data_IF_016056541994
#
_entry.id   IF_016056541994
#
_cell.length_a   1.000
_cell.length_b   1.000
_cell.length_c   1.000
_cell.angle_alpha   90.00
_cell.angle_beta   90.00
_cell.angle_gamma   90.00
#
_symmetry.space_group_name_H-M   'P 1'
#
loop_
_entity.id
_entity.type
_entity.pdbx_description
1 polymer ?
#
# COMPACT_ATOMS: atom_id res chain seq x y z
N UNK A 1 13.85 -19.72 29.01
CA UNK A 1 14.31 -18.87 28.77
C UNK A 1 13.35 -17.43 29.11
N UNK A 2 13.80 -16.17 29.09
CA UNK A 2 12.81 -14.79 30.18
C UNK A 2 12.02 -14.70 29.14
N UNK A 3 11.07 -14.37 29.06
CA UNK A 3 10.03 -13.63 28.47
C UNK A 3 10.65 -12.08 27.20
N UNK A 4 10.04 -11.54 26.19
CA UNK A 4 10.50 -10.64 25.64
C UNK A 4 10.70 -9.55 26.40
N UNK A 5 9.40 -9.25 27.54
CA UNK A 5 9.52 -8.37 28.11
C UNK A 5 10.89 -8.23 29.00
N UNK A 6 11.28 -9.08 29.65
CA UNK A 6 12.87 -8.91 30.86
C UNK A 6 13.74 -8.69 29.57
N UNK A 7 14.19 -8.64 28.08
CA UNK A 7 15.14 -8.60 27.02
C UNK A 7 14.84 -7.13 26.53
N UNK A 8 13.86 -6.44 27.14
CA UNK A 8 13.89 -5.16 26.31
C UNK A 8 14.22 -3.80 27.15
N UNK A 9 15.06 -4.10 28.55
CA UNK A 9 15.49 -3.24 29.76
C UNK A 9 16.77 -2.39 28.70
N UNK A 10 17.56 -2.69 27.58
CA UNK A 10 18.38 -1.86 26.76
C UNK A 10 17.75 -1.07 25.87
N UNK A 11 16.65 -1.55 25.29
CA UNK A 11 15.87 -1.01 24.45
C UNK A 11 15.33 0.25 24.91
N UNK A 12 15.15 -0.04 26.38
CA UNK A 12 13.83 1.08 27.02
C UNK A 12 14.80 2.21 27.77
N UNK A 13 15.66 2.19 27.91
CA UNK A 13 17.05 2.98 28.65
C UNK A 13 17.79 3.64 27.52
N UNK A 14 17.56 3.24 25.82
CA UNK A 14 17.86 4.03 24.91
C UNK A 14 16.88 4.84 24.55
N UNK A 15 15.09 4.45 24.65
CA UNK A 15 14.68 5.38 24.37
C UNK A 15 14.51 6.39 25.51
N UNK A 16 14.18 6.19 26.35
CA UNK A 16 14.56 7.08 27.68
C UNK A 16 15.67 7.90 27.58
N UNK A 17 16.65 7.58 26.92
CA UNK A 17 18.12 8.32 26.72
C UNK A 17 17.54 9.18 25.37
N UNK A 18 16.81 9.44 24.97
CA UNK A 18 16.06 10.50 23.80
C UNK A 18 17.28 10.47 22.77
N UNK A 19 18.41 9.71 22.53
CA UNK A 19 19.68 9.78 21.31
C UNK A 19 18.96 9.01 20.73
N UNK A 20 19.18 9.73 19.08
CA UNK A 20 19.00 9.46 17.60
C UNK A 20 19.88 8.13 17.89
N UNK A 21 19.69 7.45 16.71
CA UNK A 21 20.61 6.34 16.25
C UNK A 21 21.88 6.38 15.14
N UNK A 22 22.72 7.16 15.43
CA UNK A 22 23.43 7.08 14.78
C UNK A 22 24.22 6.35 13.45
N UNK A 23 24.12 5.25 13.46
CA UNK A 23 23.98 3.65 13.01
C UNK A 23 22.89 3.02 13.34
N UNK A 24 23.11 1.57 12.32
CA UNK A 24 22.10 0.52 13.14
C UNK A 24 22.27 0.24 14.65
N UNK A 25 21.26 0.12 15.36
CA UNK A 25 21.40 -0.55 16.97
C UNK A 25 20.50 -1.72 16.53
N UNK A 26 20.83 -2.62 16.80
CA UNK A 26 20.46 -4.33 16.97
C UNK A 26 20.33 -4.47 18.65
N UNK A 27 19.54 -4.45 19.23
CA UNK A 27 19.16 -5.07 20.47
C UNK A 27 18.55 -6.39 20.61
N UNK A 28 18.32 -7.12 22.00
CA UNK A 28 17.84 -8.28 21.73
C UNK A 28 16.49 -8.40 21.28
N UNK A 29 15.71 -7.47 21.88
CA UNK A 29 13.89 -6.88 21.11
C UNK A 29 14.03 -5.62 20.29
N UNK A 30 14.30 -6.12 18.94
CA UNK A 30 13.95 -5.07 18.11
C UNK A 30 15.24 -4.60 17.33
N UNK A 31 15.42 -3.85 16.73
CA UNK A 31 16.36 -2.46 15.60
C UNK A 31 15.83 -0.95 15.94
N UNK A 32 16.64 -0.14 16.09
CA UNK A 32 16.59 1.57 15.79
C UNK A 32 17.38 1.20 14.53
N UNK A 33 17.34 2.49 13.53
CA UNK A 33 17.60 2.99 12.41
C UNK A 33 18.24 4.07 12.55
N UNK A 34 19.32 4.63 11.52
CA UNK A 34 19.64 6.26 11.99
C UNK A 34 18.18 7.39 10.80
N UNK A 35 17.28 6.72 10.22
CA UNK A 35 16.47 7.18 9.66
C UNK A 35 14.97 7.68 11.10
N UNK A 36 15.62 7.04 12.05
CA UNK A 36 14.04 7.33 13.18
C UNK A 36 13.40 6.10 13.00
N UNK A 37 13.68 4.96 12.42
CA UNK A 37 13.00 3.81 12.63
C UNK A 37 13.21 3.06 13.62
N UNK A 38 12.17 2.43 14.23
CA UNK A 38 12.44 1.79 15.35
C UNK A 38 11.34 0.39 15.13
N UNK A 39 11.97 -0.97 14.62
CA UNK A 39 11.23 -2.02 14.42
C UNK A 39 11.45 -2.99 15.64
N UNK A 40 10.49 -3.33 15.45
CA UNK A 40 10.02 -4.31 17.06
C UNK A 40 9.16 -5.11 16.40
N UNK A 41 8.90 -5.44 14.61
CA UNK A 41 7.99 -6.45 14.70
C UNK A 41 8.21 -7.88 15.37
N UNK A 42 7.65 -8.99 14.93
CA UNK A 42 7.76 -10.04 15.67
C UNK A 42 9.08 -10.47 16.77
N UNK A 43 8.30 -9.53 17.50
CA UNK A 43 8.83 -9.60 19.09
C UNK A 43 8.08 -10.49 19.97
N UNK A 44 7.11 -10.73 19.86
CA UNK A 44 5.89 -11.02 20.40
C UNK A 44 5.85 -10.30 21.94
N UNK A 45 5.61 -9.26 22.00
CA UNK A 45 5.75 -8.10 22.90
C UNK A 45 4.30 -8.47 23.87
N UNK A 46 2.93 -7.92 23.33
CA UNK A 46 2.26 -8.16 23.54
C UNK A 46 1.44 -7.06 23.96
N UNK A 47 0.40 -6.88 24.59
CA UNK A 47 0.26 -5.81 25.15
C UNK A 47 0.93 -4.84 26.21
N UNK A 48 1.64 -5.62 27.15
CA UNK A 48 2.63 -5.40 28.12
C UNK A 48 3.63 -4.56 27.86
N UNK A 49 4.41 -5.70 26.74
CA UNK A 49 5.32 -4.87 25.86
C UNK A 49 5.24 -3.78 25.55
N UNK A 50 4.05 -3.37 24.43
CA UNK A 50 3.94 -2.27 24.16
C UNK A 50 3.37 -1.38 25.03
N UNK A 51 3.39 -1.49 26.00
CA UNK A 51 2.74 -0.09 26.79
C UNK A 51 4.25 -0.16 27.64
N UNK A 52 5.23 -0.48 28.00
CA UNK A 52 6.69 0.00 28.54
C UNK A 52 6.78 0.23 27.11
N UNK A 53 7.28 0.49 26.02
CA UNK A 53 7.58 1.01 24.83
C UNK A 53 6.75 2.05 24.65
N UNK A 54 5.39 2.17 24.86
CA UNK A 54 4.76 3.08 24.70
C UNK A 54 5.54 4.67 26.05
N UNK A 55 5.59 3.86 27.01
CA UNK A 55 6.12 4.61 28.21
C UNK A 55 7.22 5.39 28.20
N UNK A 56 8.07 4.25 27.68
CA UNK A 56 9.67 5.27 27.59
C UNK A 56 9.48 5.82 26.50
N UNK A 57 8.61 6.07 25.30
CA UNK A 57 8.19 6.89 24.48
C UNK A 57 7.71 8.00 24.56
N UNK A 58 7.11 7.81 25.65
CA UNK A 58 6.38 9.42 26.45
C UNK A 58 7.47 10.14 27.33
N UNK A 59 8.50 9.57 28.36
CA UNK A 59 9.42 9.88 29.07
C UNK A 59 10.61 11.00 28.94
N UNK A 60 10.41 11.44 27.54
CA UNK A 60 11.32 12.36 26.62
C UNK A 60 11.11 12.67 25.40
N UNK A 61 11.96 13.70 24.97
CA UNK A 61 12.20 14.19 23.42
C UNK A 61 12.98 12.56 22.56
N UNK A 62 11.57 11.91 21.67
CA UNK A 62 12.13 10.23 21.40
C UNK A 62 13.25 10.67 20.16
N UNK A 63 13.58 9.95 19.70
CA UNK A 63 14.40 9.85 18.20
C UNK A 63 13.75 8.95 17.36
N UNK A 64 12.23 8.37 17.39
CA UNK A 64 11.52 7.64 16.95
C UNK A 64 10.74 8.33 16.28
N UNK A 65 10.87 7.93 14.81
CA UNK A 65 9.84 8.28 14.08
C UNK A 65 9.09 7.43 13.16
N UNK A 66 9.12 6.68 13.16
CA UNK A 66 8.44 5.51 12.39
C UNK A 66 8.57 4.35 13.07
N UNK A 67 7.62 3.79 13.94
CA UNK A 67 6.97 2.91 14.73
C UNK A 67 7.14 1.63 14.83
N UNK A 68 7.29 0.48 14.19
CA UNK A 68 6.62 -0.78 13.64
C UNK A 68 7.29 -1.62 14.87
N UNK A 69 5.75 -2.15 14.82
CA UNK A 69 5.59 -3.22 16.42
C UNK A 69 4.06 -3.97 15.61
N UNK A 70 4.95 -5.30 14.37
CA UNK A 70 3.70 -6.02 13.56
C UNK A 70 4.05 -7.17 13.80
N UNK A 71 2.99 -7.87 14.22
CA UNK A 71 2.74 -9.33 14.29
C UNK A 71 3.16 -9.28 16.19
N UNK A 72 3.15 -8.64 16.88
CA UNK A 72 3.03 -8.48 18.01
C UNK A 72 2.14 -8.95 19.40
N UNK A 73 1.05 -9.35 18.75
CA UNK A 73 0.23 -9.76 19.24
C UNK A 73 -0.60 -8.82 20.36
N UNK A 74 -0.74 -7.73 19.77
CA UNK A 74 -1.00 -6.54 20.64
C UNK A 74 -2.43 -6.19 21.05
N UNK A 75 -3.77 -6.95 21.22
CA UNK A 75 -4.69 -6.84 20.59
C UNK A 75 -5.42 -4.95 21.09
N UNK A 76 -6.86 -4.54 21.16
CA UNK A 76 -7.03 -3.51 21.14
C UNK A 76 -6.88 -2.56 21.79
N UNK A 77 -5.77 -3.59 23.27
CA UNK A 77 -5.54 -2.55 24.52
C UNK A 77 -4.47 -2.15 24.34
N UNK A 78 -3.24 -3.09 24.00
CA UNK A 78 -1.79 -2.04 23.27
C UNK A 78 -2.08 -1.82 22.55
N UNK A 79 -2.60 -1.36 20.99
CA UNK A 79 -3.04 -0.66 20.30
C UNK A 79 -3.26 0.65 20.83
N UNK A 80 -3.85 1.04 21.41
CA UNK A 80 -4.70 2.12 22.51
C UNK A 80 -4.01 2.51 23.66
N UNK A 81 -2.95 2.04 23.76
CA UNK A 81 -1.77 2.49 24.88
C UNK A 81 -0.56 2.80 23.78
N UNK A 82 -0.28 2.16 22.86
CA UNK A 82 0.57 2.97 21.94
C UNK A 82 0.09 3.72 21.12
N UNK A 83 -1.01 3.97 21.22
CA UNK A 83 -1.84 5.65 20.15
C UNK A 83 -1.19 6.34 21.12
N UNK A 84 -1.86 6.37 22.60
CA UNK A 84 -1.24 7.55 23.47
C UNK A 84 -0.21 7.75 23.94
N UNK A 85 0.78 6.56 23.50
CA UNK A 85 2.05 7.11 24.21
C UNK A 85 3.29 7.34 23.19
N UNK A 86 2.47 7.61 21.67
CA UNK A 86 3.83 7.61 20.62
C UNK A 86 4.24 9.25 20.75
N UNK A 87 4.12 9.81 21.09
CA UNK A 87 4.98 11.24 20.96
C UNK A 87 4.54 11.86 19.62
N UNK A 88 5.96 12.60 19.26
CA UNK A 88 6.02 12.61 18.04
C UNK A 88 6.04 12.20 16.81
N UNK A 89 5.57 10.52 16.84
CA UNK A 89 5.81 9.46 16.01
C UNK A 89 4.99 9.81 14.29
N UNK A 90 5.94 9.75 13.26
CA UNK A 90 5.18 10.11 12.00
C UNK A 90 4.07 8.85 11.68
N UNK A 91 5.02 7.72 11.85
CA UNK A 91 4.44 6.40 10.99
C UNK A 91 4.14 5.29 12.53
N UNK A 92 2.89 4.80 12.41
CA UNK A 92 2.37 3.57 13.44
C UNK A 92 2.13 2.69 12.44
N UNK A 93 2.83 1.52 12.64
CA UNK A 93 2.97 0.58 11.65
C UNK A 93 2.27 -0.59 12.82
N UNK A 94 1.06 -0.97 12.68
CA UNK A 94 0.53 -1.90 13.49
C UNK A 94 -0.28 -3.64 13.02
N UNK A 95 0.46 -3.34 12.11
CA UNK A 95 -0.15 -5.10 11.09
C UNK A 95 0.11 -6.53 12.24
N UNK A 96 -1.15 -7.23 11.76
CA UNK A 96 -1.44 -8.34 12.27
C UNK A 96 -1.44 -8.93 14.01
N UNK A 97 -2.21 -7.74 14.29
CA UNK A 97 -1.90 -7.70 15.97
C UNK A 97 -3.00 -7.65 16.72
N UNK A 98 -3.92 -8.28 15.73
CA UNK A 98 -5.73 -8.79 16.54
C UNK A 98 -6.17 -7.87 16.90
N UNK A 99 -6.00 -6.64 16.26
CA UNK A 99 -6.73 -5.36 16.27
C UNK A 99 -8.12 -4.85 15.89
N UNK A 100 -9.67 -5.14 16.25
CA UNK A 100 -10.77 -5.37 16.03
C UNK A 100 -10.84 -3.83 15.87
N UNK A 101 -12.18 -3.40 15.24
CA UNK A 101 -12.63 -2.14 14.67
C UNK A 101 -13.07 -1.06 16.03
N UNK A 102 -13.16 -1.93 17.14
CA UNK A 102 -13.01 -1.06 18.74
C UNK A 102 -12.03 -0.89 18.86
N UNK A 103 -10.21 -1.39 18.59
CA UNK A 103 -9.10 -0.81 19.13
C UNK A 103 -9.04 0.28 18.22
N UNK A 104 -9.08 0.35 16.72
CA UNK A 104 -8.93 1.02 15.46
C UNK A 104 -9.67 2.57 15.94
N UNK A 105 -10.72 2.18 16.68
CA UNK A 105 -11.23 3.58 17.16
C UNK A 105 -10.51 4.13 17.93
N UNK A 106 -10.63 3.26 18.91
CA UNK A 106 -9.47 3.83 20.37
C UNK A 106 -8.34 4.32 19.54
N UNK A 107 -7.72 3.94 18.88
CA UNK A 107 -6.40 4.64 18.08
C UNK A 107 -7.24 6.06 17.58
N UNK A 108 -8.18 5.73 17.23
CA UNK A 108 -8.31 7.20 16.09
C UNK A 108 -9.14 8.25 17.36
N UNK A 109 -9.37 7.99 18.83
CA UNK A 109 -9.79 8.54 20.10
C UNK A 109 -8.26 9.54 20.79
N UNK A 110 -7.57 8.30 20.68
CA UNK A 110 -5.97 8.83 21.28
C UNK A 110 -5.48 10.07 20.25
N UNK A 111 -5.39 9.39 18.96
CA UNK A 111 -5.04 10.74 17.83
C UNK A 111 -5.75 12.33 17.81
N UNK A 112 -7.22 12.20 18.39
CA UNK A 112 -7.78 12.99 18.54
C UNK A 112 -7.24 13.81 19.69
N UNK A 113 -7.52 13.29 21.22
CA UNK A 113 -7.21 13.61 22.50
C UNK A 113 -5.83 14.62 21.84
N UNK A 114 -4.76 14.31 21.58
CA UNK A 114 -3.50 14.31 21.43
C UNK A 114 -3.05 14.40 20.17
N UNK A 115 -3.39 15.70 19.25
CA UNK A 115 -2.99 15.67 18.29
C UNK A 115 -1.37 15.13 17.64
N UNK A 116 -1.35 14.53 17.20
CA UNK A 116 0.01 13.87 16.88
C UNK A 116 0.13 14.49 15.41
N UNK A 117 1.88 14.14 15.17
CA UNK A 117 2.22 14.55 13.25
C UNK A 117 2.01 12.85 12.94
N UNK A 118 0.93 12.16 13.35
CA UNK A 118 1.20 10.83 12.23
C UNK A 118 0.59 11.07 11.04
N UNK A 119 1.48 10.61 9.94
CA UNK A 119 0.98 10.63 8.76
C UNK A 119 1.04 9.14 7.74
N UNK A 120 1.40 8.39 8.67
CA UNK A 120 0.97 6.90 8.29
C UNK A 120 0.07 6.24 9.45
N UNK A 121 -0.60 5.26 8.96
CA UNK A 121 -1.22 4.42 10.12
C UNK A 121 -1.57 3.16 9.02
N UNK A 122 -0.61 2.14 9.66
CA UNK A 122 -0.79 0.98 8.46
C UNK A 122 -1.27 -0.58 9.80
N UNK A 123 -2.96 -0.57 9.04
CA UNK A 123 -3.65 -1.98 9.86
C UNK A 123 -3.59 -3.03 9.28
N UNK A 124 -2.71 -3.36 8.36
CA UNK A 124 -3.16 -4.52 7.46
C UNK A 124 -3.14 -6.01 8.45
N UNK A 125 -3.77 -6.74 8.13
CA UNK A 125 -4.42 -7.98 8.56
C UNK A 125 -4.90 -7.72 9.81
N UNK A 126 -5.15 -6.93 10.42
CA UNK A 126 -6.19 -6.62 11.79
C UNK A 126 -7.65 -7.09 11.70
N UNK A 127 -8.02 -7.79 12.36
CA UNK A 127 -9.64 -8.32 12.08
C UNK A 127 -10.71 -7.10 12.49
N UNK A 128 -10.75 -6.28 11.49
CA UNK A 128 -11.67 -4.85 11.79
C UNK A 128 -12.83 -5.11 11.15
N UNK A 129 -12.86 -6.16 10.46
CA UNK A 129 -14.47 -6.33 9.99
C UNK A 129 -15.08 -5.57 9.55
N UNK A 130 -16.50 -5.47 9.04
CA UNK A 130 -17.70 -5.00 8.73
C UNK A 130 -17.22 -3.44 9.68
N UNK A 131 -17.28 -3.48 10.55
CA UNK A 131 -16.64 -2.03 11.14
C UNK A 131 -15.53 -1.24 11.20
N UNK A 132 -14.42 -1.45 10.65
CA UNK A 132 -13.70 -1.19 9.88
C UNK A 132 -13.56 -0.05 8.71
N UNK A 133 -14.74 0.20 7.91
CA UNK A 133 -15.06 0.96 7.26
C UNK A 133 -15.00 2.65 8.26
N UNK A 134 -16.11 2.12 9.54
CA UNK A 134 -16.00 3.18 10.45
C UNK A 134 -15.22 3.63 11.36
N UNK A 135 -14.51 2.39 11.57
CA UNK A 135 -13.09 2.85 12.28
C UNK A 135 -11.68 3.42 11.64
N UNK A 136 -11.84 3.36 9.66
CA UNK A 136 -11.00 3.99 9.18
C UNK A 136 -11.47 5.46 8.52
N UNK A 137 -12.69 5.60 8.97
CA UNK A 137 -13.46 6.70 8.40
C UNK A 137 -12.54 8.04 10.23
N UNK A 138 -13.01 7.66 11.63
CA UNK A 138 -13.13 7.96 12.73
C UNK A 138 -11.01 8.09 12.56
N UNK A 139 -10.33 7.09 11.62
CA UNK A 139 -9.10 7.38 11.67
C UNK A 139 -8.72 9.10 10.45
N UNK A 140 -9.32 8.72 9.55
CA UNK A 140 -9.47 10.01 8.47
C UNK A 140 -9.62 11.08 9.43
N UNK A 141 -10.88 11.43 10.42
CA UNK A 141 -11.14 12.80 10.89
C UNK A 141 -10.00 13.12 11.87
N UNK A 142 -9.72 12.22 12.69
CA UNK A 142 -8.65 12.16 13.83
C UNK A 142 -7.60 12.77 13.32
N UNK A 143 -6.80 11.81 12.79
CA UNK A 143 -5.16 12.31 12.27
C UNK A 143 -5.15 12.97 11.12
N UNK A 144 -4.92 14.84 11.79
CA UNK A 144 -5.50 15.35 10.68
C UNK A 144 -4.58 15.46 9.54
N UNK A 145 -3.00 15.16 9.92
CA UNK A 145 -1.70 15.13 8.88
C UNK A 145 -1.65 13.97 8.57
N UNK A 146 -2.56 13.02 8.27
CA UNK A 146 -2.44 11.61 7.64
C UNK A 146 -2.51 12.51 6.19
N UNK A 147 -1.10 10.85 5.61
CA UNK A 147 -1.30 10.69 4.45
C UNK A 147 -1.26 9.38 3.66
N UNK A 148 -1.52 8.28 4.93
CA UNK A 148 -1.27 6.90 3.85
C UNK A 148 -2.40 5.97 5.13
N UNK A 149 -3.10 5.69 4.58
CA UNK A 149 -3.81 4.90 5.61
C UNK A 149 -3.74 3.06 4.77
N UNK A 150 -3.32 2.25 5.38
CA UNK A 150 -3.59 0.92 4.99
C UNK A 150 -4.49 -0.35 5.92
N UNK A 151 -5.16 -0.77 5.13
CA UNK A 151 -6.04 -1.56 5.50
C UNK A 151 -6.46 -2.82 5.01
N UNK A 152 -5.34 -3.58 4.36
CA UNK A 152 -5.19 -4.50 3.54
C UNK A 152 -5.73 -5.70 4.25
N UNK A 153 -6.30 -6.52 3.90
CA UNK A 153 -6.98 -7.60 4.18
C UNK A 153 -7.72 -7.43 5.80
N UNK A 154 -7.95 -6.66 6.44
CA UNK A 154 -8.62 -5.78 7.32
C UNK A 154 -10.55 -6.28 7.48
N UNK A 155 -11.04 -7.03 6.45
CA UNK A 155 -12.12 -7.79 6.73
C UNK A 155 -13.17 -6.68 6.33
N UNK A 156 -12.84 -5.43 6.18
CA UNK A 156 -13.43 -4.37 5.62
C UNK A 156 -14.56 -4.88 3.76
N UNK A 157 -16.03 -5.23 4.01
CA UNK A 157 -16.95 -5.23 3.21
C UNK A 157 -17.49 -3.90 2.26
N UNK A 158 -18.34 -3.97 1.42
CA UNK A 158 -18.30 -3.24 0.70
C UNK A 158 -19.14 -1.73 1.53
N UNK A 159 -20.10 -2.47 2.30
CA UNK A 159 -20.91 -1.41 2.88
C UNK A 159 -19.80 -0.22 3.96
N UNK A 160 -18.56 -1.16 4.47
CA UNK A 160 -17.57 -0.56 5.05
C UNK A 160 -17.00 0.38 3.62
N UNK A 161 -16.96 -0.29 2.89
CA UNK A 161 -15.78 0.69 2.08
C UNK A 161 -16.94 2.08 1.37
N UNK A 162 -18.32 2.08 1.75
CA UNK A 162 -19.01 3.22 1.47
C UNK A 162 -18.95 4.72 2.37
N UNK A 163 -18.77 3.70 4.07
CA UNK A 163 -18.16 4.65 4.76
C UNK A 163 -16.96 5.46 4.79
N UNK A 164 -15.93 4.23 4.50
CA UNK A 164 -14.88 5.11 3.92
C UNK A 164 -14.16 6.26 2.75
N UNK A 165 -15.30 5.77 1.93
CA UNK A 165 -14.74 6.33 0.85
C UNK A 165 -15.57 8.11 1.32
N UNK A 166 -16.90 8.27 2.16
CA UNK A 166 -17.34 9.04 2.69
C UNK A 166 -16.62 10.29 3.05
N UNK A 167 -15.88 9.78 4.08
CA UNK A 167 -14.73 9.92 5.06
C UNK A 167 -13.55 10.59 3.89
N UNK A 168 -13.17 10.19 2.81
CA UNK A 168 -12.42 10.37 2.43
C UNK A 168 -12.53 11.47 1.21
N UNK A 169 -13.77 11.81 0.61
CA UNK A 169 -14.51 12.98 0.37
C UNK A 169 -14.71 13.89 0.90
N UNK A 170 -15.20 13.91 2.09
CA UNK A 170 -15.01 14.74 3.10
C UNK A 170 -13.16 15.28 3.59
N UNK A 171 -12.34 14.68 3.69
CA UNK A 171 -11.32 14.97 3.93
C UNK A 171 -10.89 15.96 2.85
N UNK A 172 -11.35 15.21 1.78
CA UNK A 172 -10.78 16.37 0.42
C UNK A 172 -11.75 17.69 0.22
N UNK A 173 -12.76 17.67 0.39
CA UNK A 173 -13.23 18.70 0.02
C UNK A 173 -13.22 19.84 1.56
N UNK A 174 -12.27 19.10 2.49
CA UNK A 174 -12.39 20.46 3.69
C UNK A 174 -10.43 20.47 3.23
N UNK A 175 -10.07 20.30 1.92
CA UNK A 175 -8.61 20.56 1.56
C UNK A 175 -7.63 19.80 2.12
N UNK A 176 -7.93 18.82 2.97
CA UNK A 176 -7.00 17.59 3.43
C UNK A 176 -7.16 16.43 2.46
N UNK A 177 -5.89 15.99 2.58
CA UNK A 177 -5.33 14.79 1.45
C UNK A 177 -4.57 13.59 2.18
N UNK A 178 -5.48 12.83 1.56
CA UNK A 178 -4.72 11.36 2.02
C UNK A 178 -4.30 11.32 0.73
N UNK A 179 -3.22 10.55 0.74
CA UNK A 179 -2.43 10.62 -0.41
C UNK A 179 -2.65 9.09 -0.86
N UNK A 180 -2.19 7.94 -0.15
CA UNK A 180 -2.22 6.07 -0.79
C UNK A 180 -3.42 6.28 0.35
N UNK A 181 -4.14 5.06 -0.34
CA UNK A 181 -5.14 3.80 0.65
C UNK A 181 -4.69 2.81 0.04
N UNK A 182 -3.50 1.86 0.78
CA UNK A 182 -4.24 0.26 0.94
C UNK A 182 -5.50 -0.30 1.01
N UNK A 183 -5.58 -1.31 0.36
CA UNK A 183 -7.21 -1.60 0.97
C UNK A 183 -7.44 -3.19 -0.15
N UNK A 184 -6.61 -3.53 -0.37
CA UNK A 184 -6.76 -4.97 -1.23
C UNK A 184 -6.74 -5.82 0.25
N UNK A 185 -6.76 -6.97 -1.02
CA UNK A 185 -7.19 -8.11 0.22
C UNK A 185 -8.50 -8.36 0.92
N UNK A 186 -9.35 -7.33 0.97
CA UNK A 186 -10.83 -6.92 1.23
C UNK A 186 -11.97 -7.63 0.42
N UNK A 187 -13.03 -8.41 0.46
CA UNK A 187 -13.73 -8.42 -0.59
C UNK A 187 -14.83 -7.73 -1.03
N UNK A 188 -14.47 -6.77 -1.65
CA UNK A 188 -15.43 -5.46 -1.87
C UNK A 188 -16.22 -5.55 -3.00
N UNK A 189 -15.70 -6.39 -3.90
CA UNK A 189 -16.81 -6.57 -5.53
C UNK A 189 -16.86 -5.38 -6.38
N UNK A 190 -18.26 -5.56 -6.98
CA UNK A 190 -18.27 -4.24 -7.74
C UNK A 190 -19.13 -3.25 -6.78
N UNK A 191 -19.43 -3.53 -5.67
CA UNK A 191 -20.84 -2.33 -4.79
C UNK A 191 -19.61 -1.89 -3.80
N UNK A 192 -18.68 -2.60 -3.71
CA UNK A 192 -17.25 -1.63 -3.09
C UNK A 192 -16.35 -0.83 -3.65
N UNK A 193 -16.49 -1.53 -4.78
CA UNK A 193 -15.74 -0.37 -5.84
C UNK A 193 -16.52 0.76 -6.48
N UNK A 194 -18.04 0.61 -6.85
CA UNK A 194 -18.58 2.25 -6.85
C UNK A 194 -17.86 3.53 -6.12
N UNK A 195 -17.92 3.18 -4.52
CA UNK A 195 -17.52 4.44 -3.82
C UNK A 195 -16.15 4.33 -4.01
N UNK A 196 -15.20 3.90 -4.35
CA UNK A 196 -13.77 3.90 -4.33
C UNK A 196 -13.57 5.12 -5.94
N UNK A 197 -14.45 4.44 -6.80
CA UNK A 197 -14.70 5.57 -7.98
C UNK A 197 -14.99 6.64 -8.34
N UNK A 198 -15.64 6.85 -6.92
CA UNK A 198 -16.67 8.00 -6.43
C UNK A 198 -14.74 9.22 -6.13
N UNK A 199 -14.45 8.71 -5.03
CA UNK A 199 -13.10 9.06 -4.56
C UNK A 199 -12.07 9.62 -5.80
N UNK A 200 -11.98 7.91 -6.68
CA UNK A 200 -10.69 8.58 -8.09
C UNK A 200 -11.55 9.80 -8.93
N UNK A 201 -12.64 9.58 -9.16
CA UNK A 201 -13.20 10.76 -10.37
C UNK A 201 -13.16 12.23 -8.99
N UNK A 202 -13.59 12.40 -7.87
CA UNK A 202 -13.17 13.46 -7.49
C UNK A 202 -11.79 13.84 -6.92
N UNK A 203 -11.31 13.51 -7.58
CA UNK A 203 -9.51 13.35 -7.39
C UNK A 203 -9.20 13.40 -6.20
N UNK A 204 -9.76 12.38 -5.02
CA UNK A 204 -9.19 12.59 -3.41
C UNK A 204 -8.17 12.15 -3.16
N UNK A 205 -7.53 11.71 -4.00
CA UNK A 205 -6.29 10.34 -3.49
C UNK A 205 -5.11 10.37 -5.01
N UNK A 206 -4.05 10.50 -4.70
CA UNK A 206 -3.00 10.05 -5.65
C UNK A 206 -2.76 8.25 -6.04
N UNK A 207 -2.51 7.81 -4.69
CA UNK A 207 -2.40 6.18 -5.14
C UNK A 207 -3.44 5.22 -4.67
N UNK A 208 -3.95 4.53 -5.24
CA UNK A 208 -4.97 3.09 -4.93
C UNK A 208 -4.69 2.04 -5.15
N UNK A 209 -4.38 1.67 -4.12
CA UNK A 209 -3.88 0.02 -4.06
C UNK A 209 -5.27 -1.18 -3.69
N UNK A 210 -5.97 -1.75 -4.48
CA UNK A 210 -6.76 -2.10 -4.59
C UNK A 210 -6.63 -3.65 -5.01
N UNK A 211 -6.22 -4.11 -5.04
CA UNK A 211 -5.78 -6.36 -5.09
C UNK A 211 -6.14 -7.07 -4.54
N UNK A 212 -6.58 -7.76 -5.19
CA UNK A 212 -7.37 -8.82 -4.49
C UNK A 212 -8.48 -8.30 -3.71
N UNK A 213 -9.33 -7.61 -4.51
CA UNK A 213 -10.57 -7.46 -3.98
C UNK A 213 -11.78 -7.81 -4.32
N UNK A 214 -11.57 -8.98 -5.74
CA UNK A 214 -12.67 -9.19 -6.36
C UNK A 214 -13.35 -8.47 -7.24
N UNK A 215 -13.05 -7.58 -7.70
CA UNK A 215 -13.94 -5.97 -8.36
C UNK A 215 -14.38 -6.82 -9.90
N UNK A 216 -13.78 -7.68 -10.59
CA UNK A 216 -14.50 -8.73 -11.69
C UNK A 216 -14.34 -7.33 -12.45
N UNK A 217 -14.98 -7.61 -14.10
CA UNK A 217 -14.86 -6.43 -14.89
C UNK A 217 -15.86 -5.60 -14.72
N UNK A 218 -16.87 -5.54 -13.75
CA UNK A 218 -17.75 -4.48 -13.28
C UNK A 218 -16.98 -3.70 -12.31
N UNK A 219 -16.24 -4.25 -11.46
CA UNK A 219 -15.72 -3.36 -10.69
C UNK A 219 -14.19 -2.20 -11.28
N UNK A 220 -13.88 -2.86 -12.49
CA UNK A 220 -12.83 -2.39 -13.56
C UNK A 220 -13.42 -1.33 -14.18
N UNK A 221 -14.84 -1.54 -15.02
CA UNK A 221 -15.52 -0.42 -15.73
C UNK A 221 -15.67 0.37 -14.90
N UNK A 222 -16.36 0.33 -13.45
CA UNK A 222 -16.96 1.72 -12.73
C UNK A 222 -15.44 2.58 -12.41
N UNK A 223 -14.38 1.89 -12.17
CA UNK A 223 -12.89 2.85 -12.20
C UNK A 223 -12.37 3.28 -13.31
N UNK A 224 -12.76 2.60 -14.75
CA UNK A 224 -12.39 3.55 -15.81
C UNK A 224 -13.61 4.42 -15.87
N UNK A 225 -14.35 4.70 -15.90
CA UNK A 225 -15.25 5.03 -15.98
C UNK A 225 -15.15 6.42 -14.88
N UNK A 226 -14.64 6.34 -13.97
CA UNK A 226 -14.26 7.57 -13.23
C UNK A 226 -13.00 8.05 -13.39
N UNK A 227 -12.49 7.23 -14.24
CA UNK A 227 -10.61 8.48 -14.39
C UNK A 227 -11.21 8.51 -15.72
N UNK A 228 -12.03 8.61 -16.51
CA UNK A 228 -11.89 9.40 -17.81
C UNK A 228 -13.09 10.41 -17.12
N UNK A 229 -13.86 10.37 -16.52
CA UNK A 229 -14.66 12.07 -15.52
C UNK A 229 -13.42 12.72 -14.97
N UNK A 230 -12.28 12.43 -14.99
CA UNK A 230 -11.30 13.14 -14.32
C UNK A 230 -9.96 13.11 -14.94
N UNK A 231 -9.89 13.50 -16.32
CA UNK A 231 -9.08 13.52 -17.14
C UNK A 231 -7.65 14.03 -16.89
N UNK A 232 -6.77 13.91 -16.73
CA UNK A 232 -5.65 14.42 -16.12
C UNK A 232 -5.75 14.77 -14.36
N UNK A 233 -6.85 13.89 -13.59
CA UNK A 233 -6.92 14.09 -12.48
C UNK A 233 -5.68 13.71 -11.68
N UNK A 234 -5.84 13.67 -10.35
CA UNK A 234 -4.55 13.44 -9.28
C UNK A 234 -4.25 11.97 -9.19
N UNK A 235 -4.69 10.95 -9.53
CA UNK A 235 -4.67 9.58 -9.64
C UNK A 235 -3.38 9.44 -10.30
N UNK A 236 -1.81 8.87 -9.63
CA UNK A 236 -0.21 8.60 -10.47
C UNK A 236 -0.69 7.31 -10.39
N UNK A 237 -0.66 6.29 -9.37
CA UNK A 237 -0.98 4.84 -9.16
C UNK A 237 -2.12 4.38 -9.36
N UNK A 238 -2.59 3.36 -9.41
CA UNK A 238 -3.56 2.54 -9.50
C UNK A 238 -3.02 0.74 -9.62
N UNK A 239 -2.97 0.34 -8.23
CA UNK A 239 -3.23 -1.49 -8.52
C UNK A 239 -4.65 -1.96 -8.14
N UNK A 240 -4.95 -2.83 -9.17
CA UNK A 240 -5.62 -3.90 -9.67
C UNK A 240 -5.37 -5.09 -9.49
N UNK A 241 -4.27 -5.69 -9.17
CA UNK A 241 -3.79 -6.69 -9.18
C UNK A 241 -4.44 -7.68 -8.61
N UNK A 242 -4.74 -9.20 -9.42
CA UNK A 242 -5.47 -10.28 -8.74
C UNK A 242 -6.52 -9.73 -8.23
N UNK A 243 -7.77 -8.97 -9.60
CA UNK A 243 -9.05 -9.27 -9.41
C UNK A 243 -10.14 -9.90 -10.04
N UNK A 244 -9.57 -10.59 -10.87
CA UNK A 244 -10.50 -11.54 -11.86
C UNK A 244 -10.83 -10.73 -12.77
N UNK A 245 -10.30 -9.45 -13.58
CA UNK A 245 -10.55 -8.58 -14.53
C UNK A 245 -10.07 -9.27 -15.57
N UNK A 246 -11.62 -9.86 -16.69
CA UNK A 246 -11.27 -10.33 -18.17
C UNK A 246 -11.16 -8.67 -19.17
N UNK A 247 -10.56 -9.81 -19.80
CA UNK A 247 -9.73 -9.06 -21.44
C UNK A 247 -10.46 -7.66 -21.71
N UNK A 248 -11.74 -7.19 -21.46
CA UNK A 248 -12.45 -6.35 -21.91
C UNK A 248 -12.59 -5.14 -20.78
N UNK A 249 -12.44 -5.79 -19.28
CA UNK A 249 -11.95 -4.71 -18.15
C UNK A 249 -10.91 -4.48 -18.29
N UNK A 250 -9.70 -5.27 -18.51
CA UNK A 250 -8.65 -4.88 -18.61
C UNK A 250 -7.82 -3.75 -19.68
N UNK A 251 -8.64 -4.23 -20.71
CA UNK A 251 -8.09 -3.26 -21.86
C UNK A 251 -8.91 -1.97 -21.90
N UNK A 252 -10.30 -1.82 -21.21
CA UNK A 252 -10.73 -0.62 -21.09
C UNK A 252 -10.05 0.18 -19.81
N UNK A 253 -9.87 -0.47 -18.84
CA UNK A 253 -9.13 0.37 -18.11
C UNK A 253 -7.63 0.88 -18.01
N UNK A 254 -6.76 0.18 -18.98
CA UNK A 254 -5.62 0.82 -19.71
C UNK A 254 -6.13 1.74 -20.24
N UNK A 255 -7.06 1.71 -21.42
CA UNK A 255 -6.90 3.14 -22.31
C UNK A 255 -7.64 4.08 -21.08
N UNK A 256 -8.75 3.92 -19.97
CA UNK A 256 -8.96 5.08 -19.18
C UNK A 256 -7.75 5.74 -18.29
N UNK A 257 -6.94 4.93 -18.02
CA UNK A 257 -5.71 5.25 -17.31
C UNK A 257 -4.88 6.02 -17.75
N UNK A 258 -4.86 5.63 -19.37
CA UNK A 258 -4.26 6.27 -20.07
C UNK A 258 -4.24 7.62 -20.21
N UNK A 259 -5.68 8.24 -20.73
CA UNK A 259 -6.37 9.41 -21.03
C UNK A 259 -6.15 9.74 -19.09
N UNK A 260 -6.55 9.49 -18.48
CA UNK A 260 -6.46 10.26 -16.85
C UNK A 260 -4.89 10.74 -16.58
N UNK A 261 -4.00 10.19 -17.58
CA UNK A 261 -2.50 10.40 -16.50
C UNK A 261 -1.80 9.85 -16.02
N UNK A 262 -2.63 8.51 -15.46
CA UNK A 262 -1.91 7.45 -14.26
C UNK A 262 -0.47 7.50 -14.90
N UNK A 263 0.00 6.95 -14.24
CA UNK A 263 1.94 6.78 -14.24
C UNK A 263 1.80 5.70 -14.35
N UNK A 264 1.60 4.67 -13.14
CA UNK A 264 1.77 3.48 -12.89
C UNK A 264 0.40 2.47 -12.67
N UNK A 265 0.22 1.14 -13.71
CA UNK A 265 -0.73 0.60 -13.66
C UNK A 265 -0.70 -0.98 -13.50
N UNK A 266 -0.97 -1.25 -12.09
CA UNK A 266 -0.69 -2.08 -11.86
C UNK A 266 -2.22 -3.42 -12.11
N UNK A 267 -1.86 -4.52 -12.97
CA UNK A 267 -2.45 -5.21 -13.69
C UNK A 267 -2.41 -6.83 -13.00
N UNK A 268 -1.01 -7.04 -12.21
CA UNK A 268 -0.53 -8.29 -11.87
C UNK A 268 -1.26 -9.32 -11.41
N UNK A 269 -0.16 -9.97 -10.39
CA UNK A 269 -0.70 -10.51 -9.72
C UNK A 269 -0.01 -10.31 -8.05
N UNK A 270 -0.66 -10.01 -7.19
CA UNK A 270 -0.34 -10.33 -5.91
C UNK A 270 0.11 -11.19 -5.18
N UNK A 271 1.26 -11.55 -4.26
CA UNK A 271 1.89 -13.00 -3.89
C UNK A 271 0.89 -13.84 -2.83
N UNK A 272 0.26 -12.89 -2.71
CA UNK A 272 -0.95 -13.11 -1.24
C UNK A 272 -1.68 -13.98 -2.39
N UNK A 273 -1.92 -13.92 -3.98
CA UNK A 273 -3.50 -14.06 -4.50
C UNK A 273 -4.10 -16.04 -4.16
N UNK A 274 -2.72 -16.91 -3.92
CA UNK A 274 -3.44 -18.13 -4.03
C UNK A 274 -3.88 -18.30 -2.86
N UNK A 275 -3.21 -17.60 -1.60
CA UNK A 275 -3.87 -17.48 -0.08
C UNK A 275 -5.53 -16.95 0.25
N UNK A 276 -5.28 -15.76 -0.32
CA UNK A 276 -6.72 -14.98 -0.61
C UNK A 276 -7.80 -16.04 -1.56
N UNK A 277 -7.44 -16.90 -2.51
CA UNK A 277 -8.30 -17.40 -3.75
C UNK A 277 -8.70 -16.08 -4.20
N UNK A 278 -7.81 -15.48 -4.71
CA UNK A 278 -7.72 -14.03 -5.78
C UNK A 278 -7.94 -14.74 -6.96
N UNK A 279 -8.65 -14.70 -7.99
CA UNK A 279 -8.56 -14.85 -9.30
C UNK A 279 -7.12 -13.90 -10.08
N UNK A 280 -6.89 -14.45 -10.95
CA UNK A 280 -5.99 -13.71 -11.72
C UNK A 280 -6.62 -12.82 -12.68
N UNK A 281 -6.09 -11.61 -13.00
CA UNK A 281 -6.65 -10.65 -14.25
C UNK A 281 -6.30 -11.17 -16.05
N UNK A 282 -6.53 -10.86 -16.67
CA UNK A 282 -6.69 -11.82 -17.85
C UNK A 282 -6.51 -10.62 -19.04
N UNK A 283 -5.52 -10.78 -19.88
CA UNK A 283 -5.40 -10.28 -21.24
C UNK A 283 -5.13 -11.07 -22.28
N UNK A 284 -5.78 -11.52 -23.04
CA UNK A 284 -5.89 -12.20 -24.12
C UNK A 284 -5.34 -10.99 -25.69
N UNK A 285 -5.79 -11.80 -26.81
CA UNK A 285 -4.81 -11.09 -27.58
C UNK A 285 -5.25 -9.91 -28.07
N UNK A 286 -6.91 -9.84 -28.64
CA UNK A 286 -7.76 -8.43 -28.55
C UNK A 286 -7.64 -7.39 -27.98
N UNK A 287 -7.71 -7.95 -26.09
CA UNK A 287 -6.93 -6.78 -25.01
C UNK A 287 -5.43 -6.54 -25.57
N UNK A 288 -4.47 -6.94 -25.70
CA UNK A 288 -3.26 -7.19 -25.91
C UNK A 288 -3.01 -5.43 -27.12
N UNK A 289 -4.06 -5.97 -28.16
CA UNK A 289 -4.16 -5.28 -29.87
C UNK A 289 -4.35 -3.86 -28.94
N UNK A 290 -5.72 -3.68 -28.38
CA UNK A 290 -5.90 -2.76 -27.25
C UNK A 290 -5.66 -1.86 -26.79
N UNK A 291 -4.39 -2.30 -26.22
CA UNK A 291 -3.58 -1.82 -25.07
C UNK A 291 -2.47 -1.07 -26.45
N UNK A 292 -2.15 -2.09 -26.99
CA UNK A 292 -1.03 -1.41 -27.82
C UNK A 292 -1.74 -0.43 -28.76
N UNK A 293 -2.53 -0.70 -28.88
CA UNK A 293 -3.17 0.88 -29.85
C UNK A 293 -3.17 2.12 -29.17
N UNK A 294 -3.63 2.01 -27.93
CA UNK A 294 -4.41 3.13 -26.90
C UNK A 294 -2.84 3.63 -26.81
N UNK A 295 -1.55 3.15 -26.73
CA UNK A 295 -0.60 3.38 -25.99
C UNK A 295 0.50 4.28 -26.91
N UNK A 296 0.20 4.22 -28.26
CA UNK A 296 0.32 4.72 -29.52
C UNK A 296 -0.31 5.88 -29.99
N UNK A 297 -1.58 6.25 -29.46
CA UNK A 297 -2.69 7.02 -30.51
C UNK A 297 -1.90 8.27 -29.77
N UNK A 298 -1.65 8.94 -28.22
CA UNK A 298 -1.17 10.18 -28.06
C UNK A 298 -0.26 9.74 -27.40
N UNK A 299 0.38 11.10 -27.07
CA UNK A 299 1.30 11.71 -25.89
C UNK A 299 0.57 11.08 -24.55
N UNK A 300 1.16 10.20 -23.70
CA UNK A 300 0.49 10.12 -22.03
C UNK A 300 1.46 10.00 -21.04
N UNK A 301 0.81 9.38 -19.90
CA UNK A 301 1.60 9.62 -18.73
C UNK A 301 2.11 8.82 -18.35
N UNK A 302 1.54 6.84 -19.05
CA UNK A 302 1.47 5.47 -18.20
C UNK A 302 2.94 5.13 -18.61
N UNK A 303 3.92 5.46 -17.77
CA UNK A 303 5.06 4.90 -18.03
C UNK A 303 5.51 3.39 -17.48
N UNK A 304 4.73 2.81 -16.51
CA UNK A 304 4.62 1.28 -16.02
C UNK A 304 3.79 0.83 -16.35
N UNK A 305 2.76 -0.60 -16.89
CA UNK A 305 2.19 -1.25 -16.96
C UNK A 305 2.39 -2.76 -16.71
N UNK A 306 2.17 -3.24 -15.52
CA UNK A 306 2.43 -4.51 -14.95
C UNK A 306 0.86 -5.31 -15.40
N UNK A 307 1.99 -6.53 -16.22
CA UNK A 307 0.78 -7.50 -16.81
C UNK A 307 1.40 -8.67 -16.33
N UNK A 308 2.17 -8.98 -15.17
CA UNK A 308 2.60 -10.42 -15.12
C UNK A 308 1.14 -11.19 -14.41
N UNK A 309 1.56 -12.79 -14.95
CA UNK A 309 0.42 -13.54 -14.81
C UNK A 309 -1.02 -12.94 -15.14
N UNK A 310 -1.19 -11.93 -16.07
CA UNK A 310 -2.05 -11.54 -17.12
C UNK A 310 -3.08 -12.99 -17.94
N UNK A 311 -2.26 -14.13 -18.15
CA UNK A 311 -2.65 -14.89 -18.40
C UNK A 311 -1.92 -14.23 -20.61
N UNK A 312 -1.42 -13.85 -20.59
CA UNK A 312 -0.36 -13.42 -21.72
C UNK A 312 0.40 -14.34 -21.71
N UNK A 313 1.05 -15.38 -23.03
CA UNK A 313 2.27 -15.81 -23.79
C UNK A 313 2.39 -14.92 -24.84
N UNK A 314 3.80 -15.72 -25.26
CA UNK A 314 4.74 -14.80 -26.52
C UNK A 314 3.42 -14.00 -27.84
N UNK A 315 2.64 -14.62 -27.97
CA UNK A 315 1.67 -13.84 -28.92
C UNK A 315 0.63 -12.73 -28.44
N UNK A 316 0.66 -12.68 -27.21
CA UNK A 316 -0.01 -11.18 -27.13
C UNK A 316 1.12 -10.44 -26.91
N UNK A 317 2.23 -10.75 -25.86
CA UNK A 317 3.61 -9.51 -25.83
C UNK A 317 3.46 -9.11 -27.35
N UNK A 318 3.82 -10.29 -28.43
CA UNK A 318 4.17 -9.43 -29.89
C UNK A 318 3.40 -8.01 -30.31
N UNK A 319 1.67 -8.16 -29.98
CA UNK A 319 1.09 -7.13 -30.28
C UNK A 319 1.44 -6.17 -29.53
N UNK A 320 2.19 -5.91 -28.34
CA UNK A 320 2.53 -5.01 -27.51
C UNK A 320 3.98 -4.68 -28.07
N UNK A 321 4.71 -5.72 -28.62
CA UNK A 321 6.15 -5.25 -29.06
C UNK A 321 6.00 -4.94 -30.54
N UNK A 322 4.69 -4.95 -31.60
CA UNK A 322 4.42 -4.15 -32.79
C UNK A 322 4.24 -3.05 -32.84
N UNK A 323 3.64 -2.13 -31.42
CA UNK A 323 3.27 -1.27 -31.43
C UNK A 323 4.32 -0.03 -30.62
N UNK A 324 4.90 -0.88 -29.08
CA UNK A 324 6.01 -0.01 -28.87
C UNK A 324 6.72 0.82 -29.49
N UNK A 325 7.78 0.70 -30.04
CA UNK A 325 8.36 0.82 -31.02
C UNK A 325 7.91 2.88 -31.89
N UNK A 326 6.23 2.64 -31.95
CA UNK A 326 5.82 3.99 -32.40
C UNK A 326 5.23 4.53 -31.44
N UNK A 327 5.37 4.48 -29.83
CA UNK A 327 5.03 5.22 -28.82
C UNK A 327 5.48 5.98 -28.61
N UNK A 328 4.79 7.76 -28.73
CA UNK A 328 5.42 8.34 -28.18
C UNK A 328 6.05 8.56 -26.93
N UNK A 329 5.45 7.99 -26.04
CA UNK A 329 5.80 7.92 -24.81
C UNK A 329 5.76 6.21 -24.63
N UNK A 330 6.95 5.91 -24.35
CA UNK A 330 7.68 4.83 -23.79
C UNK A 330 6.99 4.62 -22.48
N UNK A 331 6.65 2.74 -22.71
CA UNK A 331 6.10 2.52 -22.03
C UNK A 331 6.77 1.29 -20.93
N UNK A 332 7.55 0.68 -19.66
CA UNK A 332 8.18 -0.07 -19.19
C UNK A 332 6.66 -1.11 -19.08
N UNK A 333 6.65 -2.11 -19.36
CA UNK A 333 6.40 -3.27 -19.64
C UNK A 333 6.75 -4.35 -18.29
N UNK A 334 5.77 -4.98 -17.54
CA UNK A 334 6.59 -5.58 -16.30
C UNK A 334 5.59 -6.71 -16.67
N UNK A 335 6.53 -8.13 -17.82
CA UNK A 335 5.74 -9.14 -18.14
C UNK A 335 6.11 -10.35 -17.46
N UNK A 336 4.78 -11.64 -17.14
CA UNK A 336 5.14 -12.55 -16.37
C UNK A 336 5.89 -13.61 -17.32
N UNK A 337 5.33 -14.81 -16.77
CA UNK A 337 6.37 -16.56 -17.49
C UNK A 337 5.83 -16.75 -18.24
N UNK A 338 5.68 -17.68 -19.16
CA UNK A 338 5.24 -18.02 -20.33
C UNK A 338 5.65 -17.11 -21.23
N UNK A 339 6.38 -16.03 -21.55
CA UNK A 339 6.60 -15.04 -22.98
C UNK A 339 8.04 -15.17 -23.01
N UNK A 340 8.38 -15.52 -24.22
CA UNK A 340 10.17 -15.77 -25.21
C UNK A 340 10.62 -14.29 -24.24
N UNK A 341 11.77 -14.83 -23.83
CA UNK A 341 13.42 -13.91 -23.24
C UNK A 341 13.49 -12.35 -23.89
N UNK A 342 13.47 -13.40 -25.34
CA UNK A 342 13.93 -12.21 -26.58
C UNK A 342 12.64 -11.50 -26.61
N UNK A 343 11.10 -11.85 -26.63
CA UNK A 343 10.44 -10.60 -26.79
C UNK A 343 10.30 -9.54 -25.22
N UNK A 344 10.54 -9.94 -24.28
CA UNK A 344 10.92 -9.08 -22.55
C UNK A 344 12.25 -8.48 -23.26
N UNK A 345 13.74 -8.78 -23.38
CA UNK A 345 14.34 -7.69 -23.36
C UNK A 345 14.18 -6.89 -24.52
N UNK A 346 13.31 -7.06 -25.93
CA UNK A 346 13.04 -6.44 -26.67
C UNK A 346 12.28 -4.94 -25.88
N UNK A 347 11.36 -5.31 -25.61
CA UNK A 347 10.11 -4.34 -24.89
C UNK A 347 11.12 -4.00 -23.53
N UNK A 348 11.70 -4.44 -23.01
CA UNK A 348 12.80 -3.73 -21.70
C UNK A 348 13.75 -2.63 -22.32
N UNK A 349 14.25 -3.20 -23.76
CA UNK A 349 15.27 -1.90 -24.36
C UNK A 349 14.48 -0.63 -25.02
N UNK A 350 13.15 -0.88 -25.55
CA UNK A 350 12.75 0.57 -25.61
C UNK A 350 12.02 1.18 -24.38
N UNK A 351 12.00 0.72 -22.90
CA UNK A 351 11.75 1.38 -21.80
C UNK A 351 13.12 1.48 -20.89
N UNK A 352 14.30 1.37 -21.29
CA UNK A 352 15.91 1.27 -20.18
C UNK A 352 15.42 2.85 -20.07
N UNK A 353 15.54 3.93 -20.39
CA UNK A 353 15.99 4.79 -19.72
C UNK A 353 14.87 5.70 -18.73
N UNK A 354 13.37 4.63 -18.17
CA UNK A 354 12.51 5.24 -17.39
C UNK A 354 12.80 4.52 -16.07
N UNK A 355 13.13 5.46 -15.42
CA UNK A 355 13.37 5.08 -13.83
C UNK A 355 12.41 4.22 -13.40
N UNK A 356 13.15 3.71 -12.45
CA UNK A 356 12.60 2.55 -11.39
C UNK A 356 11.06 3.63 -10.86
N UNK A 357 10.25 3.16 -10.57
CA UNK A 357 9.16 4.08 -9.53
C UNK A 357 9.78 4.21 -8.25
N UNK A 358 9.67 5.39 -8.26
CA UNK A 358 9.90 5.84 -6.65
C UNK A 358 8.68 5.38 -5.72
N UNK A 359 9.66 4.80 -4.56
CA UNK A 359 8.78 4.69 -3.32
C UNK A 359 8.89 5.46 -2.61
N UNK A 360 7.38 6.18 -2.11
CA UNK A 360 7.33 7.63 -0.91
C UNK A 360 7.93 7.30 0.13
N UNK A 361 8.35 7.98 0.90
CA UNK A 361 9.65 7.75 1.91
C UNK A 361 8.67 6.94 3.24
N UNK A 362 7.62 7.59 3.34
CA UNK A 362 6.51 7.20 4.56
C UNK A 362 6.01 5.64 4.52
N UNK A 363 6.48 5.26 2.64
CA UNK A 363 5.64 3.62 2.41
C UNK A 363 7.36 2.57 2.43
N UNK A 364 8.38 3.56 2.43
CA UNK A 364 9.99 2.69 2.68
C UNK A 364 10.11 2.45 4.46
N UNK A 365 9.60 3.39 4.92
CA UNK A 365 9.69 3.60 6.19
C UNK A 365 9.13 2.34 7.04
N UNK A 366 7.84 1.94 6.34
CA UNK A 366 7.45 0.27 6.82
C UNK A 366 8.27 -0.36 6.14
N UNK A 367 9.23 -1.04 5.57
CA UNK A 367 9.93 -2.11 5.48
C UNK A 367 10.50 -2.41 6.29
N UNK A 368 10.48 -3.55 6.99
CA UNK A 368 10.93 -4.44 8.18
C UNK A 368 12.56 -4.62 7.93
N UNK A 369 13.30 -4.43 8.65
CA UNK A 369 15.26 -4.41 8.99
C UNK A 369 15.10 -5.62 8.51
N UNK A 370 14.89 -6.80 8.34
CA UNK A 370 15.19 -7.93 8.12
C UNK A 370 15.02 -7.58 6.68
N UNK A 371 14.64 -7.03 5.87
CA UNK A 371 14.75 -6.93 4.42
C UNK A 371 15.51 -5.87 3.89
N UNK A 372 16.08 -4.86 4.88
CA UNK A 372 17.17 -3.59 5.04
C UNK A 372 18.86 -4.36 5.09
N UNK A 373 19.74 -4.10 3.87
CA UNK A 373 20.94 -4.96 4.07
C UNK A 373 21.48 -4.33 4.91
N UNK A 374 22.24 -4.85 5.38
CA UNK A 374 23.51 -5.28 6.38
C UNK A 374 24.33 -3.67 5.52
N UNK A 375 25.13 -3.26 6.83
CA UNK A 375 26.78 -2.94 6.24
C UNK A 375 27.51 -3.63 5.55
N UNK A 376 28.05 -3.63 4.51
CA UNK A 376 29.13 -4.42 4.28
C UNK A 376 28.58 -5.42 3.61
N UNK A 377 27.16 -6.28 3.38
CA UNK A 377 26.25 -7.37 2.08
C UNK A 377 25.94 -6.95 1.22
N UNK A 378 26.86 -6.85 -0.65
CA UNK A 378 26.30 -6.53 -1.34
C UNK A 378 24.93 -6.77 -1.38
N UNK A 379 23.74 -6.22 -2.04
CA UNK A 379 22.57 -6.93 -2.83
C UNK A 379 22.94 -7.57 -3.82
N UNK A 380 23.13 -9.40 -3.12
CA UNK A 380 23.02 -10.11 -4.27
C UNK A 380 21.60 -10.76 -3.87
N UNK A 381 20.73 -10.97 -4.61
CA UNK A 381 19.77 -12.15 -4.77
C UNK A 381 18.65 -11.70 -4.05
N UNK A 382 17.63 -10.91 -3.97
CA UNK A 382 16.37 -11.04 -3.31
C UNK A 382 15.99 -8.93 -4.29
N UNK A 383 15.29 -9.18 -5.63
CA UNK A 383 14.64 -8.30 -6.20
C UNK A 383 13.36 -8.29 -5.02
N UNK A 384 12.93 -7.83 -3.86
CA UNK A 384 11.75 -7.82 -3.18
C UNK A 384 11.56 -6.27 -2.92
N UNK A 385 11.29 -6.07 -3.66
CA UNK A 385 10.06 -4.45 -3.59
C UNK A 385 9.43 -4.95 -2.53
N UNK A 386 9.04 -4.01 -1.78
CA UNK A 386 7.57 -4.25 -0.90
C UNK A 386 6.38 -4.66 -1.79
N UNK A 387 5.45 -5.92 -1.49
CA UNK A 387 4.20 -6.48 -2.30
C UNK A 387 3.75 -5.01 -1.72
N UNK A 388 3.14 -4.37 -2.80
CA UNK A 388 1.87 -3.33 -1.93
C UNK A 388 0.77 -4.41 -1.64
#
# INVERSE_FOLDING_TARGET
MPGPVAELAPLLDWLRAGRPAGERLDFAVGTALPDGRLDLCKQELGAEGAALVAEALAQGPSPVRHLLLGTDGLGDEGAEVVAAGSGDVETLYLGCNGITAGGACRIADQLRASPQVVTGVWLKRNPLGSGGGRAAAELIESARSLRTLDLVQTGIDPAGAVVLADALLAAAGNGRRIERLFIGGNTLGADGTAPLAAVVAAGAIDELYVSAARLGDAGALLLADALERAPYGRLVRLSVASNGIGPRGAARLVAAATAAGVGLLDLGRVRAAAVLGAADNHVDLRAAESIGRTLVAAEHRLTHLVLSHSGMRSREAHRLLDTAPRAVTPTRFVLGQGIAASVKRRLEALAAHIPAPSLAPDVAAVRSVHRTARPGESEHGVSDAPSP
#
